data_IF_322582427606
#
_entry.id   IF_322582427606
#
_cell.length_a   1.000
_cell.length_b   1.000
_cell.length_c   1.000
_cell.angle_alpha   90.00
_cell.angle_beta   90.00
_cell.angle_gamma   90.00
#
_symmetry.space_group_name_H-M   'P 1'
#
loop_
_entity.id
_entity.type
_entity.pdbx_description
1 polymer ?
#
# COMPACT_ATOMS: atom_id res chain seq x y z
N UNK A 1 15.40 -13.63 16.01
CA UNK A 1 16.65 -13.84 16.92
C UNK A 1 16.59 -12.42 17.81
N UNK A 2 17.18 -12.59 19.21
CA UNK A 2 16.64 -11.64 19.82
C UNK A 2 18.29 -11.24 20.85
N UNK A 3 18.87 -9.93 21.35
CA UNK A 3 20.19 -10.22 22.28
C UNK A 3 19.47 -10.36 23.50
N UNK A 4 20.79 -10.47 24.38
CA UNK A 4 20.00 -10.43 25.92
C UNK A 4 19.83 -9.04 26.54
N UNK A 5 20.05 -8.54 26.20
CA UNK A 5 19.17 -7.39 26.51
C UNK A 5 17.94 -7.08 26.84
N UNK A 6 17.24 -8.23 25.79
CA UNK A 6 15.87 -8.88 25.94
C UNK A 6 15.64 -9.64 26.76
N UNK A 7 16.21 -10.60 27.18
CA UNK A 7 16.65 -11.82 28.51
C UNK A 7 16.65 -11.34 29.55
N UNK A 8 17.53 -9.81 28.99
CA UNK A 8 17.70 -9.41 30.84
C UNK A 8 16.45 -8.25 31.48
N UNK A 9 15.50 -8.04 30.46
CA UNK A 9 14.72 -7.08 30.39
C UNK A 9 14.30 -7.43 31.98
N UNK A 10 13.87 -5.86 32.54
CA UNK A 10 13.55 -5.68 34.08
C UNK A 10 14.10 -5.71 34.99
N UNK A 11 15.43 -6.69 35.28
CA UNK A 11 16.44 -6.83 36.39
C UNK A 11 16.48 -5.94 36.84
N UNK A 12 16.43 -6.25 38.34
CA UNK A 12 16.76 -4.97 39.03
C UNK A 12 15.49 -4.37 39.16
N UNK A 13 14.22 -4.82 38.62
CA UNK A 13 13.42 -3.49 38.56
C UNK A 13 11.96 -4.65 38.68
N UNK A 14 11.13 -4.85 37.66
CA UNK A 14 10.02 -5.88 37.84
C UNK A 14 10.28 -7.17 38.05
N UNK A 15 11.20 -7.61 37.67
CA UNK A 15 11.76 -8.54 37.13
C UNK A 15 13.00 -9.18 38.16
N UNK A 16 13.61 -9.85 39.40
CA UNK A 16 14.59 -9.59 39.99
C UNK A 16 15.47 -10.08 39.23
N UNK A 17 15.01 -11.49 38.49
CA UNK A 17 15.88 -12.55 37.62
C UNK A 17 16.33 -11.81 36.25
N UNK A 18 15.14 -11.08 35.53
CA UNK A 18 15.44 -10.74 34.69
C UNK A 18 13.96 -11.15 33.80
N UNK A 19 13.50 -10.75 32.81
CA UNK A 19 12.42 -11.41 31.69
C UNK A 19 12.16 -13.08 31.62
N UNK A 20 13.85 -13.66 31.15
CA UNK A 20 13.99 -14.82 30.88
C UNK A 20 13.70 -15.42 29.47
N UNK A 21 14.57 -16.45 29.02
CA UNK A 21 13.91 -17.18 27.20
C UNK A 21 12.71 -17.28 27.59
N UNK A 22 12.16 -18.21 28.27
CA UNK A 22 10.85 -18.94 28.46
C UNK A 22 9.84 -18.09 28.66
N UNK A 23 9.81 -17.22 29.21
CA UNK A 23 8.76 -15.72 29.10
C UNK A 23 8.78 -15.25 27.90
N UNK A 24 9.89 -14.64 27.20
CA UNK A 24 9.83 -14.12 25.82
C UNK A 24 9.29 -14.86 25.02
N UNK A 25 9.73 -16.21 24.98
CA UNK A 25 8.65 -17.47 24.03
C UNK A 25 7.68 -17.00 24.21
N UNK A 26 7.39 -17.70 25.37
CA UNK A 26 5.61 -17.37 25.47
C UNK A 26 4.83 -16.12 25.12
N UNK A 27 5.21 -15.13 25.51
CA UNK A 27 5.07 -13.97 24.62
C UNK A 27 4.80 -13.96 23.32
N UNK A 28 6.02 -14.21 22.49
CA UNK A 28 5.96 -14.53 20.67
C UNK A 28 4.84 -15.48 20.27
N UNK A 29 4.65 -16.46 21.59
CA UNK A 29 3.91 -17.65 20.99
C UNK A 29 2.13 -16.78 20.98
N UNK A 30 1.90 -16.36 22.45
CA UNK A 30 0.54 -15.77 22.46
C UNK A 30 0.44 -14.54 21.53
N UNK A 31 1.47 -14.04 21.17
CA UNK A 31 1.20 -12.48 20.27
C UNK A 31 1.74 -13.21 18.72
N UNK A 32 2.16 -13.82 18.38
CA UNK A 32 2.57 -14.10 16.41
C UNK A 32 1.38 -14.39 16.27
N UNK A 33 0.65 -14.16 15.19
CA UNK A 33 -0.46 -13.76 14.25
C UNK A 33 -0.37 -13.87 12.71
N UNK A 34 -0.70 -14.62 12.18
CA UNK A 34 -0.54 -15.02 10.54
C UNK A 34 -0.51 -13.32 9.85
N UNK A 35 -1.30 -12.10 10.37
CA UNK A 35 -1.90 -11.21 9.71
C UNK A 35 -0.68 -9.88 9.86
N UNK A 36 0.46 -10.26 11.23
CA UNK A 36 1.38 -9.57 11.46
C UNK A 36 2.38 -9.60 10.73
N UNK A 37 2.94 -8.18 10.19
CA UNK A 37 4.54 -7.88 9.56
C UNK A 37 5.27 -8.77 10.31
N UNK A 38 6.63 -8.63 9.89
CA UNK A 38 8.06 -9.12 10.55
C UNK A 38 8.23 -8.21 11.68
N UNK A 39 7.93 -6.61 11.02
CA UNK A 39 8.15 -5.10 11.81
C UNK A 39 7.40 -4.95 13.11
N UNK A 40 5.71 -5.88 12.79
CA UNK A 40 4.68 -5.33 13.44
C UNK A 40 5.28 -6.81 15.28
N UNK A 41 5.70 -7.49 14.90
CA UNK A 41 5.82 -8.54 15.81
C UNK A 41 7.28 -7.81 16.11
N UNK A 42 8.21 -7.77 15.90
CA UNK A 42 9.61 -6.93 16.66
C UNK A 42 9.58 -5.99 17.25
N UNK A 43 8.51 -4.84 16.79
CA UNK A 43 7.81 -3.81 17.47
C UNK A 43 7.08 -4.26 18.39
N UNK A 44 6.37 -4.72 19.09
CA UNK A 44 5.97 -5.38 19.64
C UNK A 44 6.40 -6.17 21.22
N UNK A 45 6.96 -7.09 20.01
CA UNK A 45 7.96 -7.39 21.14
C UNK A 45 9.16 -6.21 21.92
N UNK A 46 9.61 -5.71 21.09
CA UNK A 46 10.51 -4.25 21.22
C UNK A 46 10.05 -3.26 22.46
N UNK A 47 8.53 -2.96 22.31
CA UNK A 47 7.85 -2.23 23.53
C UNK A 47 7.17 -2.80 24.73
N UNK A 48 6.99 -4.74 24.67
CA UNK A 48 6.86 -5.31 26.07
C UNK A 48 8.29 -5.16 26.26
N UNK A 49 9.62 -4.77 26.23
CA UNK A 49 10.64 -5.32 27.30
C UNK A 49 11.21 -3.12 27.21
N UNK A 50 10.62 -2.68 26.40
CA UNK A 50 11.13 -1.33 26.59
C UNK A 50 10.00 -0.99 28.30
N UNK A 51 9.01 -1.25 28.28
CA UNK A 51 7.93 -1.40 29.17
C UNK A 51 8.47 -2.38 30.65
N UNK A 52 8.93 -3.80 30.56
CA UNK A 52 9.88 -4.14 31.49
C UNK A 52 10.81 -3.42 31.61
N UNK A 53 11.85 -2.93 31.09
CA UNK A 53 12.92 -2.05 31.68
C UNK A 53 12.22 -0.39 32.54
N UNK A 54 10.46 0.02 32.46
CA UNK A 54 9.92 0.63 32.98
C UNK A 54 10.41 1.83 32.00
N UNK A 55 10.65 2.06 31.10
CA UNK A 55 11.19 3.12 29.69
C UNK A 55 12.46 3.73 30.30
N UNK A 56 13.43 2.95 30.87
CA UNK A 56 14.91 3.31 31.15
C UNK A 56 15.58 1.66 30.66
N UNK A 57 15.89 1.65 29.47
CA UNK A 57 16.45 0.38 29.06
C UNK A 57 18.11 0.81 29.94
N UNK A 58 18.57 -0.39 30.31
CA UNK A 58 19.52 -0.86 30.97
C UNK A 58 21.08 -1.49 30.40
N UNK A 59 20.16 -1.68 28.81
CA UNK A 59 21.12 -2.41 28.24
C UNK A 59 20.43 -2.11 26.62
N UNK A 60 21.76 -2.24 25.45
CA UNK A 60 21.05 -2.48 24.37
C UNK A 60 20.36 -3.21 24.18
N UNK A 61 19.07 -3.03 23.25
CA UNK A 61 17.75 -3.85 22.55
C UNK A 61 17.96 -4.20 21.55
N UNK A 62 18.12 -5.71 20.84
CA UNK A 62 18.29 -5.82 19.16
C UNK A 62 17.07 -6.88 19.30
N UNK A 63 16.27 -6.80 18.24
CA UNK A 63 15.19 -7.98 17.93
C UNK A 63 15.46 -7.77 16.50
N UNK A 64 15.13 -8.89 15.86
CA UNK A 64 15.02 -9.30 14.58
C UNK A 64 14.53 -10.29 14.03
N UNK A 65 13.29 -10.00 13.13
CA UNK A 65 12.25 -11.20 12.98
C UNK A 65 12.58 -12.07 11.61
N UNK A 66 12.18 -12.70 11.20
CA UNK A 66 11.78 -13.13 9.77
C UNK A 66 10.22 -13.64 9.70
N UNK A 67 9.52 -13.59 8.52
CA UNK A 67 8.46 -13.77 8.42
C UNK A 67 8.69 -14.48 7.42
N UNK A 68 8.39 -15.55 6.98
CA UNK A 68 8.44 -16.47 6.04
C UNK A 68 6.96 -16.48 5.16
N UNK A 69 6.86 -16.21 4.22
CA UNK A 69 5.20 -16.51 3.50
C UNK A 69 5.18 -16.19 1.74
N UNK A 70 4.40 -16.25 1.42
CA UNK A 70 3.92 -15.86 -0.22
C UNK A 70 4.58 -14.14 -0.19
N UNK A 71 4.72 -14.25 -1.46
CA UNK A 71 5.05 -12.54 -1.73
C UNK A 71 3.15 -12.03 -1.78
N UNK A 72 3.31 -10.90 -1.06
CA UNK A 72 1.86 -9.94 -1.67
C UNK A 72 2.43 -9.07 -2.47
N UNK A 73 1.14 -8.91 -3.31
CA UNK A 73 1.33 -8.48 -5.18
C UNK A 73 0.17 -7.42 -4.86
N UNK A 74 0.33 -6.06 -5.49
CA UNK A 74 -0.90 -5.47 -6.14
C UNK A 74 -0.52 -5.27 -7.61
N UNK A 75 -1.88 -5.20 -8.40
CA UNK A 75 -1.99 -4.70 -9.58
C UNK A 75 -2.43 -3.07 -9.85
N UNK A 76 -2.10 -2.20 -10.22
CA UNK A 76 -2.86 -1.33 -10.66
C UNK A 76 -2.72 -0.78 -11.94
N UNK A 77 -4.25 -0.41 -12.33
CA UNK A 77 -4.46 -0.23 -13.34
C UNK A 77 -4.81 1.52 -13.96
N UNK A 78 -4.13 1.69 -14.56
CA UNK A 78 -4.27 3.71 -14.62
C UNK A 78 -4.40 3.91 -16.48
N UNK A 79 -5.70 4.40 -16.39
CA UNK A 79 -5.92 4.52 -17.70
C UNK A 79 -6.25 3.86 -18.85
N UNK A 80 -6.92 4.26 -19.80
CA UNK A 80 -7.28 2.86 -21.03
C UNK A 80 -5.91 2.92 -21.64
N UNK A 81 -6.15 1.85 -22.59
CA UNK A 81 -4.90 1.59 -23.46
C UNK A 81 -5.03 2.41 -24.85
N UNK A 82 -3.80 3.16 -25.42
CA UNK A 82 -3.66 3.88 -26.25
C UNK A 82 -4.80 3.57 -27.73
N UNK A 83 -4.61 2.08 -28.02
CA UNK A 83 -5.82 1.48 -29.15
C UNK A 83 -7.27 0.96 -28.05
N UNK A 84 -8.40 1.60 -28.63
CA UNK A 84 -9.55 1.24 -28.09
C UNK A 84 -9.48 -0.93 -28.63
N UNK A 85 -8.98 -1.11 -29.27
CA UNK A 85 -9.49 -2.87 -29.51
C UNK A 85 -8.87 -3.45 -28.62
N UNK A 86 -7.35 -2.66 -28.02
CA UNK A 86 -6.70 -3.69 -26.77
C UNK A 86 -7.69 -3.49 -25.65
N UNK A 87 -8.78 -2.85 -25.13
CA UNK A 87 -9.56 -3.04 -24.39
C UNK A 87 -9.46 -4.19 -23.67
N UNK A 88 -10.08 -5.23 -23.92
CA UNK A 88 -10.75 -6.24 -23.76
C UNK A 88 -9.47 -7.03 -23.39
N UNK A 89 -8.02 -6.86 -24.17
CA UNK A 89 -6.82 -7.51 -23.84
C UNK A 89 -6.67 -7.17 -22.52
N UNK A 90 -6.48 -6.14 -23.08
CA UNK A 90 -5.77 -5.31 -21.35
C UNK A 90 -6.48 -5.97 -19.82
N UNK A 91 -7.90 -5.06 -19.86
CA UNK A 91 -8.57 -5.82 -18.48
C UNK A 91 -8.47 -7.27 -18.49
N UNK A 92 -9.15 -7.90 -19.50
CA UNK A 92 -8.33 -9.44 -19.15
C UNK A 92 -7.12 -9.90 -18.40
N UNK A 93 -6.13 -9.39 -18.82
CA UNK A 93 -4.30 -9.59 -18.28
C UNK A 93 -4.37 -8.48 -16.44
N UNK A 94 -5.57 -7.83 -16.38
CA UNK A 94 -5.12 -7.32 -15.54
C UNK A 94 -6.06 -8.07 -14.43
N UNK A 95 -7.12 -7.98 -14.83
CA UNK A 95 -8.20 -9.14 -13.99
C UNK A 95 -7.36 -10.75 -13.89
N UNK A 96 -6.71 -11.40 -14.44
CA UNK A 96 -6.11 -12.72 -14.47
C UNK A 96 -5.07 -12.22 -13.06
N UNK A 97 -4.41 -11.31 -12.59
CA UNK A 97 -3.20 -10.70 -11.78
C UNK A 97 -3.75 -11.46 -10.32
N UNK A 98 -2.73 -11.80 -10.16
CA UNK A 98 -2.98 -12.39 -8.33
C UNK A 98 -2.89 -11.66 -7.45
N UNK A 99 -3.30 -11.34 -6.05
CA UNK A 99 -3.46 -10.29 -4.97
C UNK A 99 -4.21 -9.06 -5.61
N UNK A 100 -4.25 -8.46 -4.74
CA UNK A 100 -5.20 -6.83 -5.04
C UNK A 100 -5.16 -6.24 -6.27
N UNK A 101 -6.11 -5.96 -6.78
CA UNK A 101 -6.57 -5.39 -8.11
C UNK A 101 -7.36 -4.07 -7.87
N UNK A 102 -6.45 -3.06 -8.55
CA UNK A 102 -7.04 -1.39 -8.17
C UNK A 102 -7.07 -0.63 -9.46
N UNK A 103 -7.82 0.01 -9.56
CA UNK A 103 -8.61 0.94 -10.88
C UNK A 103 -8.15 2.26 -10.58
N UNK A 104 -7.18 3.31 -11.07
CA UNK A 104 -7.44 4.79 -10.92
C UNK A 104 -7.50 4.93 -12.39
N UNK A 105 -9.08 5.51 -12.22
CA UNK A 105 -9.55 6.86 -13.19
C UNK A 105 -10.94 6.22 -13.93
N UNK A 106 -11.99 7.28 -14.03
CA UNK A 106 -13.44 6.61 -13.82
C UNK A 106 -13.60 6.44 -15.23
N UNK A 107 -12.84 6.92 -17.00
CA UNK A 107 -13.18 6.15 -17.75
C UNK A 107 -12.41 4.43 -17.87
N UNK A 108 -10.88 4.51 -17.55
CA UNK A 108 -11.09 2.85 -17.11
C UNK A 108 -11.62 2.12 -16.21
N UNK A 109 -12.29 3.20 -14.87
CA UNK A 109 -13.30 2.06 -14.18
C UNK A 109 -14.45 1.07 -15.34
N UNK A 110 -15.44 1.87 -16.16
CA UNK A 110 -15.96 2.46 -17.09
C UNK A 110 -15.61 0.83 -17.29
N UNK A 111 -14.43 1.21 -17.94
CA UNK A 111 -14.11 0.32 -19.36
C UNK A 111 -14.17 -1.41 -18.32
N UNK A 112 -13.33 -1.29 -17.55
CA UNK A 112 -13.18 -2.86 -16.34
C UNK A 112 -14.59 -3.39 -15.83
N UNK A 113 -15.39 -2.06 -15.81
CA UNK A 113 -16.34 -3.02 -15.51
C UNK A 113 -17.52 -3.61 -16.47
N UNK A 114 -17.47 -2.95 -17.31
CA UNK A 114 -17.89 -3.57 -18.97
C UNK A 114 -17.54 -4.93 -18.92
N UNK A 115 -16.21 -5.06 -19.11
CA UNK A 115 -15.32 -6.06 -19.39
C UNK A 115 -15.74 -7.19 -18.29
N UNK A 116 -15.72 -7.15 -17.03
CA UNK A 116 -16.32 -8.01 -16.20
C UNK A 116 -17.72 -8.04 -15.81
N UNK A 117 -18.41 -8.46 -17.28
CA UNK A 117 -19.85 -9.05 -16.74
C UNK A 117 -20.79 -7.01 -16.63
N UNK A 118 -20.28 -6.33 -17.29
CA UNK A 118 -21.12 -5.07 -16.85
C UNK A 118 -21.56 -4.91 -15.67
N UNK A 119 -20.52 -5.09 -14.60
CA UNK A 119 -20.87 -5.03 -13.05
C UNK A 119 -21.17 -3.65 -12.95
N UNK A 120 -21.72 -3.24 -11.94
CA UNK A 120 -22.52 -1.87 -11.55
C UNK A 120 -20.96 -1.05 -10.48
N UNK A 121 -21.03 0.22 -11.07
CA UNK A 121 -20.01 1.27 -10.52
C UNK A 121 -20.62 2.11 -9.62
N UNK A 122 -20.22 1.90 -8.71
CA UNK A 122 -21.45 2.26 -7.25
C UNK A 122 -19.79 3.17 -6.56
N UNK A 123 -20.88 4.57 -6.82
CA UNK A 123 -19.80 5.85 -6.08
C UNK A 123 -20.23 5.75 -4.92
N UNK A 124 -18.95 5.85 -3.91
CA UNK A 124 -18.87 6.27 -2.48
C UNK A 124 -18.42 7.63 -2.02
N UNK A 125 -20.05 8.71 -2.25
CA UNK A 125 -20.00 10.06 -1.32
C UNK A 125 -18.71 10.04 -0.88
N UNK A 126 -19.08 8.99 0.95
CA UNK A 126 -18.38 9.42 1.70
C UNK A 126 -16.55 9.36 1.97
N UNK A 127 -16.43 9.25 0.58
CA UNK A 127 -14.96 9.25 0.55
C UNK A 127 -14.78 10.61 -0.06
N UNK A 128 -15.36 11.64 -0.46
CA UNK A 128 -15.36 12.92 -1.13
C UNK A 128 -14.76 13.47 -0.10
N UNK A 129 -13.76 14.45 -0.71
CA UNK A 129 -13.12 15.79 0.25
C UNK A 129 -13.14 17.11 -0.47
N UNK A 130 -13.10 17.57 -0.08
CA UNK A 130 -13.04 19.07 -1.11
C UNK A 130 -12.78 19.03 -2.76
N UNK A 131 -11.28 18.15 -2.71
CA UNK A 131 -10.20 18.78 -3.76
C UNK A 131 -9.88 17.17 -4.03
N UNK A 132 -10.64 16.12 -3.74
CA UNK A 132 -10.43 14.66 -3.85
C UNK A 132 -11.63 13.99 -4.59
N UNK A 133 -12.28 13.75 -5.54
CA UNK A 133 -13.60 13.21 -6.07
C UNK A 133 -13.48 11.77 -5.28
N UNK A 134 -14.65 11.38 -4.84
CA UNK A 134 -15.27 9.99 -4.03
C UNK A 134 -14.26 8.74 -5.20
N UNK A 135 -14.32 7.70 -4.74
CA UNK A 135 -14.19 6.14 -4.55
C UNK A 135 -15.12 5.91 -5.80
N UNK A 136 -14.73 4.66 -6.25
CA UNK A 136 -16.01 4.08 -6.40
C UNK A 136 -15.97 2.76 -5.76
N UNK A 137 -17.10 1.63 -6.35
CA UNK A 137 -17.09 0.09 -5.87
C UNK A 137 -17.40 -0.86 -7.35
N UNK A 138 -16.24 -1.61 -7.67
CA UNK A 138 -16.78 -2.59 -8.49
C UNK A 138 -16.72 -3.80 -8.08
N UNK A 139 -17.42 -4.74 -8.04
CA UNK A 139 -17.25 -6.05 -7.52
C UNK A 139 -16.43 -6.64 -8.06
N UNK A 140 -14.66 -7.79 -7.62
CA UNK A 140 -13.89 -8.16 -8.00
C UNK A 140 -12.55 -7.42 -7.96
N UNK A 141 -12.64 -5.94 -7.44
CA UNK A 141 -11.71 -4.82 -7.75
C UNK A 141 -11.47 -4.63 -6.21
N UNK A 142 -10.32 -4.84 -5.55
CA UNK A 142 -9.90 -4.24 -3.87
C UNK A 142 -10.24 -2.64 -4.01
N UNK A 143 -9.60 -1.94 -5.10
CA UNK A 143 -9.75 -0.41 -4.93
C UNK A 143 -10.38 0.46 -6.19
N UNK A 144 -11.50 0.84 -6.45
CA UNK A 144 -11.53 1.62 -7.59
C UNK A 144 -11.68 3.31 -7.15
N UNK A 145 -10.85 4.35 -7.75
CA UNK A 145 -10.67 5.91 -7.62
C UNK A 145 -10.94 6.45 -8.57
N UNK A 146 -10.27 7.95 -8.44
CA UNK A 146 -9.97 9.05 -9.45
C UNK A 146 -8.65 8.31 -10.06
N UNK A 147 -8.45 8.99 -11.18
CA UNK A 147 -7.09 8.77 -11.83
C UNK A 147 -6.32 9.71 -11.18
N UNK A 148 -5.97 10.05 -12.41
CA UNK A 148 -4.80 11.65 -12.45
C UNK A 148 -4.58 12.28 -10.75
N UNK A 149 -6.06 12.83 -10.39
CA UNK A 149 -5.90 13.48 -9.01
C UNK A 149 -5.05 12.42 -7.50
N UNK A 150 -5.69 11.19 -7.37
CA UNK A 150 -5.57 10.57 -6.72
C UNK A 150 -4.24 9.91 -6.49
N UNK A 151 -3.91 10.19 -8.16
CA UNK A 151 -2.28 9.88 -8.17
C UNK A 151 -1.18 10.87 -7.61
N UNK A 152 -1.24 12.08 -8.09
CA UNK A 152 -1.06 12.98 -7.74
C UNK A 152 -0.97 13.71 -6.48
N UNK A 153 -1.98 13.05 -5.59
CA UNK A 153 -2.18 13.62 -4.31
C UNK A 153 -1.56 12.07 -3.11
N UNK A 154 -1.45 10.69 -4.16
CA UNK A 154 -0.43 9.90 -3.32
C UNK A 154 0.75 10.20 -3.19
N UNK A 155 0.94 10.69 -5.05
CA UNK A 155 2.74 10.92 -4.79
C UNK A 155 2.99 11.54 -3.68
N UNK A 156 2.23 12.93 -3.41
CA UNK A 156 2.69 13.88 -2.39
C UNK A 156 2.58 13.69 -1.07
N UNK A 157 1.96 12.60 -1.00
CA UNK A 157 1.34 12.46 0.32
C UNK A 157 3.02 11.13 0.87
N UNK A 158 3.13 10.79 -0.30
CA UNK A 158 4.45 9.46 -0.40
C UNK A 158 5.72 10.58 -0.34
N UNK A 159 5.80 11.81 -1.14
CA UNK A 159 6.97 12.39 -0.84
C UNK A 159 7.39 13.38 0.65
N UNK A 160 6.41 13.46 1.11
CA UNK A 160 6.07 14.24 2.32
C UNK A 160 6.32 13.20 3.36
N UNK A 161 6.75 12.36 3.35
CA UNK A 161 7.09 10.51 4.01
C UNK A 161 5.88 9.79 4.58
N UNK A 162 4.59 10.33 4.28
CA UNK A 162 3.42 9.92 4.62
C UNK A 162 3.48 8.04 4.37
N UNK A 163 3.45 7.05 5.67
CA UNK A 163 3.60 5.90 5.99
C UNK A 163 2.09 5.50 6.10
N UNK A 164 1.99 4.64 6.61
CA UNK A 164 0.67 3.82 6.64
C UNK A 164 -0.41 4.34 7.84
N UNK A 165 0.65 4.48 9.37
CA UNK A 165 -0.14 5.02 10.50
C UNK A 165 -0.97 6.76 10.16
N UNK A 166 0.19 7.49 9.18
CA UNK A 166 -0.46 8.99 8.78
C UNK A 166 -1.56 8.99 7.55
N UNK A 167 -1.79 8.05 7.49
CA UNK A 167 -3.01 7.84 6.57
C UNK A 167 -4.25 6.95 7.27
N UNK A 168 -3.69 5.74 8.16
CA UNK A 168 -4.88 5.24 8.66
C UNK A 168 -5.97 5.95 8.84
N UNK A 169 -6.54 6.86 9.49
CA UNK A 169 -7.56 7.41 9.37
C UNK A 169 -8.13 7.96 8.85
N UNK A 170 -7.01 8.02 7.24
CA UNK A 170 -8.11 8.51 6.25
C UNK A 170 -8.76 7.72 4.97
N UNK A 171 -9.86 8.23 4.50
CA UNK A 171 -10.61 7.46 4.05
C UNK A 171 -11.01 7.82 2.30
N UNK A 172 -10.01 9.09 2.37
CA UNK A 172 -10.23 9.35 0.61
C UNK A 172 -9.04 7.91 -0.28
N UNK A 173 -9.25 8.12 -1.69
CA UNK A 173 -8.95 7.47 -2.78
C UNK A 173 -7.41 7.33 -2.42
N UNK A 174 -6.73 8.13 -2.04
CA UNK A 174 -5.21 8.83 -2.26
C UNK A 174 -4.51 7.75 -1.16
N UNK A 175 -5.30 7.94 0.12
CA UNK A 175 -4.90 7.40 1.54
C UNK A 175 -5.38 6.34 1.16
N UNK A 176 -6.41 5.34 0.04
CA UNK A 176 -6.44 3.99 0.32
C UNK A 176 -5.23 3.28 -0.58
N UNK A 177 -5.11 4.24 -1.56
CA UNK A 177 -3.99 3.63 -2.60
C UNK A 177 -2.56 3.19 -1.99
N UNK A 178 -2.25 4.64 -0.65
CA UNK A 178 -0.80 4.40 -0.33
C UNK A 178 -1.19 3.14 0.84
N UNK A 179 -1.77 3.10 1.35
CA UNK A 179 -2.20 1.38 2.16
C UNK A 179 -2.32 0.37 1.36
N UNK A 180 -3.01 0.01 0.04
CA UNK A 180 -2.79 -0.77 -0.52
C UNK A 180 -1.12 -0.96 -0.88
N UNK A 181 -0.32 0.09 -1.61
CA UNK A 181 0.47 -0.31 -1.85
C UNK A 181 1.87 -0.79 -0.94
N UNK A 182 1.32 0.18 0.03
CA UNK A 182 2.63 0.04 1.22
C UNK A 182 2.12 -1.48 1.82
N UNK A 183 0.84 -2.30 1.90
CA UNK A 183 0.33 -3.58 2.40
C UNK A 183 1.43 -4.63 1.83
N UNK A 184 2.17 -4.27 0.26
CA UNK A 184 1.98 -5.32 -0.30
C UNK A 184 3.40 -5.75 -0.90
N UNK A 185 4.12 -6.70 -1.10
CA UNK A 185 5.63 -6.68 -1.32
C UNK A 185 6.16 -6.09 -3.32
N UNK A 186 4.77 -6.35 -3.88
CA UNK A 186 5.52 -5.95 -5.43
C UNK A 186 4.05 -4.73 -5.53
N UNK A 187 4.27 -3.78 -6.37
CA UNK A 187 3.38 -3.29 -6.97
C UNK A 187 3.57 -3.25 -8.41
N UNK A 188 2.54 -3.48 -9.21
CA UNK A 188 2.49 -3.81 -11.06
C UNK A 188 1.82 -2.72 -11.26
N UNK A 189 2.61 -1.41 -11.80
CA UNK A 189 1.55 -0.74 -12.56
C UNK A 189 1.42 -0.98 -13.84
N UNK A 190 0.26 -0.63 -14.46
CA UNK A 190 -0.54 -0.92 -16.19
C UNK A 190 -1.06 0.56 -16.29
N UNK A 191 0.07 1.28 -16.98
CA UNK A 191 -0.36 2.41 -17.56
C UNK A 191 -0.82 2.34 -18.51
N UNK A 192 -2.15 2.91 -18.79
CA UNK A 192 -2.70 2.47 -20.26
C UNK A 192 -2.39 4.48 -20.91
N UNK A 193 -2.26 4.41 -22.36
CA UNK A 193 -1.58 5.43 -23.20
C UNK A 193 -2.23 6.10 -23.91
N UNK A 194 -3.86 6.25 -23.75
CA UNK A 194 -5.04 7.09 -24.36
C UNK A 194 -4.88 8.42 -23.94
N UNK A 195 -4.57 9.17 -24.89
CA UNK A 195 -4.72 10.74 -25.00
C UNK A 195 -6.37 11.14 -24.88
N UNK A 196 -6.92 11.83 -23.75
CA UNK A 196 -8.04 12.59 -23.32
C UNK A 196 -8.29 13.90 -24.32
N UNK A 197 -9.48 13.30 -25.41
CA UNK A 197 -9.56 14.52 -26.26
C UNK A 197 -10.42 15.79 -25.67
N UNK A 198 -10.85 15.92 -24.54
CA UNK A 198 -11.60 16.78 -23.81
C UNK A 198 -10.67 17.98 -23.31
N UNK A 199 -9.00 17.47 -23.43
CA UNK A 199 -8.32 18.34 -22.42
C UNK A 199 -7.16 18.17 -23.91
N UNK A 200 -7.34 19.13 -24.76
CA UNK A 200 -6.32 19.16 -25.40
C UNK A 200 -6.47 20.72 -25.40
N UNK A 201 -5.92 21.30 -24.16
CA UNK A 201 -5.56 23.13 -23.84
C UNK A 201 -4.19 22.55 -24.45
N UNK A 202 -3.98 23.45 -24.83
CA UNK A 202 -2.42 23.91 -25.68
C UNK A 202 -1.54 24.24 -24.34
N UNK A 203 -1.73 24.79 -23.94
CA UNK A 203 -0.90 25.54 -22.02
C UNK A 203 -1.16 24.27 -21.43
N UNK A 204 -1.27 23.14 -21.18
CA UNK A 204 -1.37 22.11 -20.14
C UNK A 204 -0.25 21.05 -20.87
N UNK A 205 0.78 21.05 -20.16
CA UNK A 205 1.56 20.07 -19.92
C UNK A 205 1.18 18.70 -20.99
N UNK A 206 1.39 17.99 -21.54
CA UNK A 206 0.97 16.37 -22.27
C UNK A 206 0.36 16.20 -21.41
N UNK A 207 -1.15 15.42 -20.87
CA UNK A 207 -1.18 14.85 -19.60
C UNK A 207 -1.29 13.44 -19.54
N UNK A 208 -0.68 13.15 -21.05
CA UNK A 208 -0.09 11.60 -21.07
C UNK A 208 1.20 11.81 -20.24
N UNK A 209 2.43 12.63 -20.59
CA UNK A 209 3.50 12.47 -19.88
C UNK A 209 3.48 12.79 -18.14
N UNK A 210 2.36 13.43 -17.65
CA UNK A 210 2.09 13.65 -16.55
C UNK A 210 1.76 12.63 -15.77
N UNK A 211 0.55 11.80 -16.55
CA UNK A 211 0.21 10.57 -15.34
C UNK A 211 1.68 9.50 -15.66
N UNK A 212 2.48 9.09 -16.76
CA UNK A 212 3.20 8.35 -16.71
C UNK A 212 4.66 8.98 -15.57
N UNK A 213 4.82 10.15 -15.87
CA UNK A 213 5.74 10.75 -15.14
C UNK A 213 5.09 10.38 -13.09
N UNK A 214 3.85 11.23 -12.71
CA UNK A 214 3.79 10.88 -11.43
C UNK A 214 3.63 9.14 -11.14
N UNK A 215 3.62 8.26 -12.15
CA UNK A 215 3.29 6.65 -11.38
C UNK A 215 4.94 6.42 -11.63
N UNK A 216 5.70 6.79 -12.54
CA UNK A 216 7.46 6.59 -11.85
C UNK A 216 8.18 7.41 -10.82
N UNK A 217 7.41 8.54 -10.10
CA UNK A 217 8.03 9.30 -8.93
C UNK A 217 7.15 8.40 -7.84
N UNK A 218 5.99 7.76 -8.13
CA UNK A 218 5.50 7.00 -6.96
C UNK A 218 6.00 5.53 -6.92
N UNK A 219 6.66 5.17 -7.80
CA UNK A 219 7.21 3.89 -7.71
C UNK A 219 8.62 4.10 -7.02
N UNK A 220 9.16 5.24 -7.83
CA UNK A 220 10.79 5.11 -6.82
C UNK A 220 10.13 5.92 -5.20
N UNK A 221 9.43 6.60 -4.89
CA UNK A 221 8.99 6.55 -3.20
C UNK A 221 8.96 5.27 -2.79
N UNK A 222 7.77 3.97 -3.32
CA UNK A 222 8.12 3.24 -3.27
C UNK A 222 8.94 1.98 -3.05
N UNK A 223 9.97 2.23 -4.04
CA UNK A 223 11.49 1.87 -3.86
C UNK A 223 12.27 2.20 -2.75
N UNK A 224 12.47 3.16 -2.24
CA UNK A 224 12.68 3.71 -1.33
C UNK A 224 12.47 3.49 0.05
N UNK A 225 11.18 2.80 -0.25
CA UNK A 225 10.48 2.21 1.23
C UNK A 225 10.75 0.29 1.16
N UNK A 226 11.71 -0.39 0.01
CA UNK A 226 11.56 -1.37 0.37
C UNK A 226 10.86 -2.02 -0.50
N UNK A 227 10.36 -1.53 -1.34
CA UNK A 227 8.67 -2.45 -2.11
C UNK A 227 9.69 -2.70 -3.41
N UNK A 228 9.01 -3.22 -3.93
CA UNK A 228 9.39 -4.05 -5.56
C UNK A 228 8.43 -3.50 -6.70
N UNK A 229 8.53 -3.00 -7.37
CA UNK A 229 7.77 -2.32 -8.57
C UNK A 229 8.40 -1.89 -9.77
N UNK A 230 7.27 -2.72 -10.69
CA UNK A 230 7.46 -3.06 -12.28
C UNK A 230 6.34 -1.81 -12.74
N UNK A 231 6.10 -1.49 -13.74
CA UNK A 231 5.84 -0.79 -14.68
C UNK A 231 5.38 -1.36 -16.20
N UNK A 232 4.86 -1.07 -16.93
CA UNK A 232 3.99 -1.76 -17.92
C UNK A 232 3.40 -0.45 -19.11
N UNK A 233 3.32 -0.22 -20.20
CA UNK A 233 2.73 0.63 -20.94
C UNK A 233 1.76 -0.06 -21.85
N UNK A 234 0.64 0.59 -21.72
CA UNK A 234 -0.48 -0.47 -22.62
C UNK A 234 -1.30 0.63 -23.90
#
# INVERSE_FOLDING_TARGET
RISDGVVNAGIGGLYPLGWGLDQAVRFLEEHCHPDLSAQDLADKLGQAVWDLYCNKPGDDVSVAVIKARHKLVATVLTGPPADKSADKKVVNKFVRRTGFLAVCGGTTAKIVAHHLGRKPLEVDLATMKPDVPPSARIEGLDLTTEGILTLTHANNLLQSGADKDTVKFQNDGASALIRLCLDVDHVHFIVGMSVNPAHQNPDLPRQLGIKLAVVREIAEQLKKRGKEVSIETV
#
